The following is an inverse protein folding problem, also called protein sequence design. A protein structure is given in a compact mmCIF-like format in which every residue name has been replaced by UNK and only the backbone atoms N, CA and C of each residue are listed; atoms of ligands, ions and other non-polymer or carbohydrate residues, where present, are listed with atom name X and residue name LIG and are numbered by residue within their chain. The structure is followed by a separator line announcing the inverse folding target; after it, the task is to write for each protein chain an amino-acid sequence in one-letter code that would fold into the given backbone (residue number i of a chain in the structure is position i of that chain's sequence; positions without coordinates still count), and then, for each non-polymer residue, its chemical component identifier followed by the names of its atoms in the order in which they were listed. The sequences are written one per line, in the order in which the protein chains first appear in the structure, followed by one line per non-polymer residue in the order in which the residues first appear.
data_IF_712453638540
#
_entry.id   IF_712453638540
#
_cell.length_a   1.000
_cell.length_b   1.000
_cell.length_c   1.000
_cell.angle_alpha   90.00
_cell.angle_beta   90.00
_cell.angle_gamma   90.00
#
_symmetry.space_group_name_H-M   'P 1'
#
loop_
_entity.id
_entity.type
_entity.pdbx_description
1 polymer ?
#
# COMPACT_ATOMS: atom_id res chain seq x y z
N UNK A 1 4.92 1.61 -10.61
CA UNK A 1 5.37 1.83 -9.63
C UNK A 1 5.12 1.70 -8.26
N UNK A 2 5.47 1.76 -7.00
CA UNK A 2 5.60 1.48 -5.73
C UNK A 2 3.59 1.70 -5.24
N UNK A 3 3.41 3.03 -5.81
CA UNK A 3 1.87 3.32 -5.48
C UNK A 3 0.70 2.62 -6.44
N UNK A 4 1.08 2.45 -7.23
CA UNK A 4 0.19 1.31 -8.17
C UNK A 4 0.74 -0.19 -7.76
N UNK A 5 1.55 -0.61 -7.05
CA UNK A 5 0.98 -1.59 -6.82
C UNK A 5 0.26 -1.60 -4.83
N UNK A 6 0.37 -0.74 -4.43
CA UNK A 6 -0.06 -0.39 -3.04
C UNK A 6 -1.75 -0.32 -3.24
N UNK A 7 -1.66 0.57 -4.41
CA UNK A 7 -3.62 0.61 -5.01
C UNK A 7 -3.96 -0.26 -5.13
N UNK A 8 -3.05 -1.14 -5.99
CA UNK A 8 -4.04 -2.79 -6.33
C UNK A 8 -3.71 -3.38 -5.60
N UNK A 9 -3.49 -3.46 -4.55
CA UNK A 9 -3.54 -4.85 -3.06
C UNK A 9 -4.22 -4.01 -2.09
N UNK A 10 -4.70 -3.09 -2.30
CA UNK A 10 -5.88 -2.12 -1.56
C UNK A 10 -6.85 -1.93 -1.75
N UNK A 11 -6.91 -1.46 -3.11
CA UNK A 11 -8.53 -1.55 -3.99
C UNK A 11 -9.09 -2.99 -4.62
N UNK A 12 -7.87 -3.71 -5.26
CA UNK A 12 -8.74 -4.39 -6.07
C UNK A 12 -8.68 -6.27 -5.35
N UNK A 13 -7.67 -6.25 -4.41
CA UNK A 13 -7.35 -7.55 -4.23
C UNK A 13 -7.49 -7.80 -2.73
N UNK A 14 -7.72 -6.52 -1.23
CA UNK A 14 -8.13 -6.89 -0.14
C UNK A 14 -9.49 -6.38 0.32
N UNK A 15 -10.06 -5.87 -1.03
CA UNK A 15 -11.59 -5.95 -1.00
C UNK A 15 -12.28 -6.63 -1.33
N UNK A 16 -12.03 -7.73 -1.99
CA UNK A 16 -12.58 -8.91 -3.36
C UNK A 16 -11.53 -9.72 -1.93
N UNK A 17 -11.61 -10.18 -0.59
CA UNK A 17 -11.71 -11.26 0.41
C UNK A 17 -9.55 -11.44 0.12
N UNK A 18 -8.96 -11.47 -0.50
CA UNK A 18 -7.86 -11.68 -0.57
C UNK A 18 -6.58 -11.31 0.60
N UNK A 19 -7.43 -11.73 1.84
CA UNK A 19 -6.53 -11.73 3.22
C UNK A 19 -5.38 -12.08 3.71
N UNK A 20 -5.04 -13.37 3.16
CA UNK A 20 -4.06 -14.04 3.42
C UNK A 20 -2.72 -14.13 2.61
N UNK A 21 -1.45 -13.50 3.13
CA UNK A 21 -1.11 -13.78 2.13
C UNK A 21 1.20 -14.45 2.56
N UNK A 22 1.78 -13.90 1.72
CA UNK A 22 2.99 -14.21 1.79
C UNK A 22 3.40 -13.75 0.89
N UNK A 23 5.06 -13.00 1.61
CA UNK A 23 5.76 -12.58 0.76
C UNK A 23 7.04 -12.90 0.63
N UNK A 24 8.01 -12.33 -0.86
CA UNK A 24 9.23 -13.35 -0.63
C UNK A 24 9.80 -12.15 -2.34
N UNK A 25 11.28 -12.54 -1.44
CA UNK A 25 12.13 -11.98 -2.93
C UNK A 25 12.93 -12.83 -3.98
N UNK A 26 12.89 -12.33 -4.87
CA UNK A 26 13.41 -13.45 -6.11
C UNK A 26 14.96 -13.26 -5.88
N UNK A 27 16.00 -14.57 -5.87
CA UNK A 27 17.22 -14.07 -5.29
C UNK A 27 17.93 -13.36 -6.83
N UNK A 28 18.88 -12.82 -6.20
CA UNK A 28 20.16 -12.31 -7.61
C UNK A 28 20.04 -12.98 -8.40
N UNK A 29 19.93 -12.93 -9.37
CA UNK A 29 20.68 -14.09 -10.68
C UNK A 29 19.46 -15.03 -11.10
N UNK A 30 18.42 -14.82 -11.09
CA UNK A 30 17.56 -15.50 -11.12
C UNK A 30 16.37 -14.92 -11.60
N UNK A 31 16.10 -15.23 -12.98
CA UNK A 31 14.95 -14.72 -14.02
C UNK A 31 14.00 -14.29 -13.00
N UNK A 32 13.54 -13.02 -13.17
CA UNK A 32 11.98 -13.01 -12.65
C UNK A 32 10.58 -13.41 -13.27
N UNK A 33 10.68 -13.47 -14.37
CA UNK A 33 9.60 -13.62 -15.65
C UNK A 33 9.25 -14.72 -15.08
N UNK A 34 10.87 -16.10 -15.28
CA UNK A 34 10.68 -17.43 -15.95
C UNK A 34 9.91 -18.03 -13.96
N UNK A 35 10.50 -17.14 -12.65
CA UNK A 35 10.09 -17.21 -11.68
C UNK A 35 8.51 -16.90 -11.85
N UNK A 36 7.93 -15.57 -12.19
CA UNK A 36 6.30 -15.53 -11.97
C UNK A 36 5.79 -16.37 -13.04
N UNK A 37 6.13 -17.28 -14.24
CA UNK A 37 5.38 -18.12 -14.89
C UNK A 37 5.74 -19.32 -13.87
N UNK A 38 6.64 -19.49 -13.17
CA UNK A 38 6.67 -20.99 -12.14
C UNK A 38 5.55 -20.65 -11.14
N UNK A 39 5.48 -19.43 -10.65
CA UNK A 39 4.49 -19.15 -9.45
C UNK A 39 3.23 -19.23 -9.58
N UNK A 40 2.81 -18.51 -10.92
CA UNK A 40 1.47 -18.47 -11.67
C UNK A 40 0.89 -20.38 -11.53
N UNK A 41 1.87 -20.89 -12.01
CA UNK A 41 1.57 -22.67 -12.62
C UNK A 41 1.08 -23.13 -11.69
N UNK A 42 2.49 -22.88 -10.61
CA UNK A 42 2.27 -23.45 -8.97
C UNK A 42 1.13 -23.56 -8.06
N UNK A 43 0.71 -22.60 -8.25
CA UNK A 43 -0.47 -21.71 -7.38
C UNK A 43 -2.01 -21.72 -8.39
N UNK A 44 -1.86 -22.10 -9.36
CA UNK A 44 -2.93 -21.90 -10.54
C UNK A 44 -3.69 -20.69 -10.37
N UNK A 45 -3.05 -19.73 -10.90
CA UNK A 45 -3.32 -17.84 -10.54
C UNK A 45 -4.13 -17.46 -11.77
N UNK A 46 -4.07 -18.37 -12.73
CA UNK A 46 -4.57 -17.71 -14.24
C UNK A 46 -5.83 -18.34 -14.68
N UNK A 47 -6.35 -17.87 -13.55
CA UNK A 47 -7.97 -18.45 -13.70
C UNK A 47 -8.81 -17.21 -14.10
N UNK A 48 -10.07 -17.30 -14.93
CA UNK A 48 -11.13 -16.74 -15.38
C UNK A 48 -11.94 -16.22 -14.31
N UNK A 49 -12.61 -15.26 -14.17
CA UNK A 49 -13.79 -14.67 -13.76
C UNK A 49 -14.93 -15.77 -12.92
N UNK A 50 -15.17 -16.62 -13.90
CA UNK A 50 -15.79 -17.77 -14.22
C UNK A 50 -15.12 -18.61 -13.02
N UNK A 51 -14.15 -19.32 -13.51
CA UNK A 51 -13.38 -20.32 -12.65
C UNK A 51 -13.22 -19.75 -10.84
N UNK A 52 -12.90 -18.58 -10.96
CA UNK A 52 -13.12 -18.13 -9.84
C UNK A 52 -13.92 -18.45 -8.83
N UNK A 53 -15.32 -17.45 -9.62
CA UNK A 53 -16.56 -17.68 -9.07
C UNK A 53 -16.77 -19.62 -8.62
N UNK A 54 -16.87 -20.21 -9.26
CA UNK A 54 -17.20 -21.61 -9.48
C UNK A 54 -16.07 -22.18 -8.10
N UNK A 55 -14.90 -21.75 -8.17
CA UNK A 55 -14.37 -22.14 -6.90
C UNK A 55 -14.34 -22.01 -5.39
N UNK A 56 -15.00 -20.30 -5.20
CA UNK A 56 -15.83 -19.76 -4.34
C UNK A 56 -16.24 -20.64 -3.58
N UNK A 57 -17.55 -21.43 -4.71
CA UNK A 57 -19.06 -22.02 -4.41
C UNK A 57 -18.64 -22.91 -3.64
N UNK A 58 -17.13 -23.98 -4.04
CA UNK A 58 -16.90 -24.94 -3.42
C UNK A 58 -16.13 -25.05 -2.81
N UNK A 59 -16.23 -23.70 -2.03
CA UNK A 59 -15.46 -23.52 -0.83
C UNK A 59 -13.39 -23.83 -1.20
N UNK A 60 -12.75 -23.60 -1.94
CA UNK A 60 -11.71 -23.54 -2.62
C UNK A 60 -11.45 -22.07 -2.62
N UNK A 61 -10.19 -21.71 -2.16
CA UNK A 61 -9.39 -20.63 -2.30
C UNK A 61 -9.14 -20.03 -3.70
N UNK A 62 -9.25 -19.12 -3.67
CA UNK A 62 -8.73 -18.34 -5.23
C UNK A 62 -7.37 -17.14 -4.79
N UNK A 63 -6.06 -17.13 -5.73
CA UNK A 63 -5.25 -17.50 -5.53
C UNK A 63 -4.32 -15.77 -6.43
N UNK A 64 -4.39 -14.81 -6.43
CA UNK A 64 -3.40 -13.50 -6.94
C UNK A 64 -1.53 -13.68 -6.85
N UNK A 65 -1.20 -12.88 -7.59
CA UNK A 65 0.74 -13.16 -7.51
C UNK A 65 0.36 -11.01 -7.83
N UNK A 66 1.45 -10.35 -7.50
CA UNK A 66 1.48 -9.48 -7.93
C UNK A 66 3.33 -9.19 -7.49
N UNK A 67 4.36 -8.50 -8.80
CA UNK A 67 5.57 -8.42 -8.04
C UNK A 67 5.75 -7.11 -8.33
N UNK A 68 6.89 -6.21 -7.68
CA UNK A 68 7.58 -5.46 -7.82
C UNK A 68 8.81 -5.29 -8.02
N UNK A 69 9.56 -5.64 -8.98
CA UNK A 69 11.04 -5.68 -9.24
C UNK A 69 11.55 -7.23 -8.60
N UNK A 70 12.09 -7.43 -7.68
CA UNK A 70 12.10 -8.70 -7.07
C UNK A 70 11.64 -9.12 -5.93
N UNK A 71 10.93 -8.15 -5.52
CA UNK A 71 9.75 -8.37 -4.30
C UNK A 71 8.55 -8.85 -5.13
N UNK A 72 8.00 -9.80 -4.39
CA UNK A 72 6.65 -10.58 -5.09
C UNK A 72 5.76 -10.58 -3.45
N UNK A 73 4.40 -10.93 -3.93
CA UNK A 73 3.06 -10.91 -2.84
C UNK A 73 2.15 -11.95 -3.63
N UNK A 74 2.33 -13.03 -3.08
CA UNK A 74 1.27 -14.09 -2.98
C UNK A 74 0.13 -13.84 -1.85
N UNK A 75 -1.10 -13.80 -2.78
CA UNK A 75 -2.72 -13.44 -1.78
C UNK A 75 -3.72 -14.81 -1.76
N UNK A 76 -3.92 -14.85 -1.10
CA UNK A 76 -5.36 -15.90 -1.12
C UNK A 76 -6.52 -15.24 -0.43
N UNK A 77 -7.67 -15.67 -0.86
CA UNK A 77 -9.20 -15.94 -0.61
C UNK A 77 -9.44 -16.59 1.19
N UNK A 78 -10.47 -16.65 1.13
CA UNK A 78 -10.91 -17.79 2.57
C UNK A 78 -10.73 -19.13 1.80
N UNK A 79 -10.93 -20.42 2.33
CA UNK A 79 -11.16 -21.56 1.78
C UNK A 79 -10.29 -22.12 2.15
N UNK A 80 -10.12 -23.81 0.90
CA UNK A 80 -8.95 -24.69 1.22
C UNK A 80 -8.48 -24.37 0.29
N UNK A 81 -7.23 -24.32 -0.22
CA UNK A 81 -5.76 -24.39 -1.03
C UNK A 81 -3.98 -25.14 -0.52
N UNK A 82 -3.58 -25.92 -1.51
CA UNK A 82 -2.50 -26.15 -0.90
C UNK A 82 -1.44 -25.07 -0.25
N UNK A 83 -1.28 -24.39 -0.82
CA UNK A 83 -0.70 -22.55 -0.68
C UNK A 83 -0.88 -22.74 0.90
N UNK A 84 -1.62 -22.61 1.57
CA UNK A 84 -1.80 -22.61 3.06
C UNK A 84 -1.28 -23.87 3.58
N UNK A 85 -0.69 -24.59 3.45
CA UNK A 85 -0.44 -25.79 4.53
C UNK A 85 0.92 -25.63 3.99
N UNK A 86 1.60 -25.47 2.87
CA UNK A 86 2.72 -25.54 2.27
C UNK A 86 3.99 -23.89 3.16
N UNK A 87 3.20 -23.31 2.83
CA UNK A 87 3.83 -21.71 3.12
C UNK A 87 3.49 -21.02 4.35
N UNK A 88 4.35 -20.39 4.90
CA UNK A 88 4.08 -19.18 6.45
C UNK A 88 3.24 -18.13 6.02
N UNK A 89 2.14 -18.54 6.03
CA UNK A 89 0.94 -17.66 6.02
C UNK A 89 0.28 -16.42 6.86
N UNK A 90 0.58 -15.42 6.21
CA UNK A 90 -0.12 -13.99 7.52
C UNK A 90 -1.01 -14.19 6.77
N UNK A 91 -2.12 -13.66 7.85
CA UNK A 91 -3.31 -12.76 7.98
C UNK A 91 -3.16 -11.18 7.63
N UNK A 92 -3.56 -10.68 6.42
CA UNK A 92 -3.58 -8.99 6.67
C UNK A 92 -3.91 -8.12 7.65
N UNK A 93 -5.29 -8.75 8.50
CA UNK A 93 -5.79 -8.06 9.04
C UNK A 93 -5.46 -7.85 10.09
N UNK A 94 -4.56 -9.15 10.89
CA UNK A 94 -3.47 -8.97 11.71
C UNK A 94 -2.35 -8.58 11.81
N UNK A 95 -1.36 -9.11 10.82
CA UNK A 95 0.12 -8.53 10.54
C UNK A 95 0.09 -7.67 8.83
N UNK A 96 -0.08 -6.55 9.02
CA UNK A 96 -0.35 -5.65 7.80
C UNK A 96 0.92 -6.20 6.70
N UNK A 97 0.69 -6.20 5.36
CA UNK A 97 1.64 -6.19 4.87
C UNK A 97 2.77 -4.85 4.78
N UNK A 98 4.10 -5.24 4.57
CA UNK A 98 4.86 -4.35 4.53
C UNK A 98 5.34 -4.04 3.55
N UNK A 99 5.65 -3.12 2.55
CA UNK A 99 6.28 -2.80 1.02
C UNK A 99 6.61 -1.07 1.20
N UNK A 100 7.66 -1.13 0.62
CA UNK A 100 8.21 0.27 0.13
C UNK A 100 8.02 1.36 1.33
N UNK A 101 8.14 0.79 2.90
CA UNK A 101 7.43 2.15 3.65
C UNK A 101 6.34 1.99 4.37
N UNK A 102 5.45 1.33 3.11
CA UNK A 102 3.71 1.16 3.63
C UNK A 102 3.43 -0.05 4.24
N UNK A 103 2.67 0.37 5.01
CA UNK A 103 1.64 -0.71 6.09
C UNK A 103 0.26 -1.37 5.48
N UNK A 104 0.24 -2.79 5.00
CA UNK A 104 -1.60 -2.35 4.13
C UNK A 104 -1.92 -3.37 4.96
N UNK A 105 -3.35 -3.15 5.45
CA UNK A 105 -4.24 -3.87 6.30
C UNK A 105 -5.46 -3.96 6.15
N UNK A 106 -5.87 -4.70 6.39
CA UNK A 106 -7.67 -4.63 6.26
C UNK A 106 -8.33 -4.65 7.63
N UNK A 107 -8.95 -3.48 7.71
CA UNK A 107 -9.33 -3.31 9.60
C UNK A 107 -11.08 -2.92 9.07
N UNK A 108 -11.89 -3.51 10.66
CA UNK A 108 -12.90 -2.72 10.87
C UNK A 108 -12.75 -1.00 11.26
N UNK A 109 -13.72 -0.82 10.75
CA UNK A 109 -13.91 1.20 10.52
C UNK A 109 -14.17 1.17 12.43
N UNK A 110 -14.06 2.55 12.70
CA UNK A 110 -14.52 2.85 14.02
C UNK A 110 -16.08 3.07 13.21
N UNK A 111 -16.68 3.59 14.86
CA UNK A 111 -18.48 4.09 14.98
C UNK A 111 -18.52 5.01 14.60
N UNK A 112 -18.74 5.87 13.45
CA UNK A 112 -19.34 6.85 12.82
C UNK A 112 -19.73 7.76 14.22
N UNK A 113 -19.47 8.86 14.30
CA UNK A 113 -20.28 9.58 15.52
C UNK A 113 -21.63 9.98 15.06
N UNK A 114 -22.00 10.38 13.75
CA UNK A 114 -23.59 10.72 13.36
C UNK A 114 -23.93 9.28 12.86
N UNK A 115 -24.06 8.01 14.11
CA UNK A 115 -24.90 7.32 14.03
C UNK A 115 -25.16 6.08 12.33
N UNK A 116 -24.04 6.19 11.22
CA UNK A 116 -23.94 5.44 10.52
C UNK A 116 -23.85 3.98 10.29
N UNK A 117 -24.54 3.15 10.73
CA UNK A 117 -24.86 1.94 10.91
C UNK A 117 -23.46 1.09 11.53
N UNK A 118 -23.74 -0.23 11.15
CA UNK A 118 -22.14 -1.05 11.71
C UNK A 118 -21.25 -0.61 11.46
N UNK A 119 -19.75 -0.98 11.66
CA UNK A 119 -18.56 -0.40 11.31
C UNK A 119 -18.08 -1.64 9.91
N UNK A 120 -17.85 -1.17 8.84
CA UNK A 120 -17.23 -2.10 8.07
C UNK A 120 -15.53 -2.14 7.70
N UNK A 121 -15.66 -3.49 7.37
CA UNK A 121 -14.49 -3.60 6.84
C UNK A 121 -13.60 -2.40 5.80
N UNK A 122 -12.12 -2.21 5.95
CA UNK A 122 -11.97 -1.30 4.47
C UNK A 122 -10.23 -1.67 4.34
N UNK A 123 -9.77 -1.64 3.58
CA UNK A 123 -8.52 -1.41 3.33
C UNK A 123 -7.88 -0.25 3.95
N UNK A 124 -6.53 -0.20 5.23
CA UNK A 124 -5.96 0.69 5.43
C UNK A 124 -4.56 0.70 4.94
N UNK A 125 -4.35 1.72 4.49
CA UNK A 125 -2.96 2.18 4.15
C UNK A 125 -2.40 3.30 4.83
N UNK A 126 -0.90 2.64 5.19
CA UNK A 126 -0.48 3.58 6.36
C UNK A 126 1.21 3.90 6.08
N UNK A 127 2.08 4.64 6.05
CA UNK A 127 3.36 4.57 6.40
C UNK A 127 3.34 3.31 7.63
N UNK A 128 4.44 2.91 7.21
CA UNK A 128 5.09 1.85 8.19
C UNK A 128 5.33 2.34 9.64
N UNK A 129 5.01 1.97 10.80
CA UNK A 129 5.66 2.52 12.48
C UNK A 129 7.23 3.22 11.86
N UNK A 130 8.41 2.13 11.84
CA UNK A 130 9.33 2.69 11.67
C UNK A 130 9.78 3.26 10.68
N UNK A 131 9.28 3.92 9.35
CA UNK A 131 9.73 4.71 8.81
C UNK A 131 8.58 6.15 8.89
N UNK A 132 7.58 6.25 9.67
CA UNK A 132 6.89 7.18 10.54
C UNK A 132 7.61 7.64 11.26
N UNK A 133 7.94 6.81 12.22
CA UNK A 133 9.31 7.52 13.39
C UNK A 133 10.52 8.30 12.97
N UNK A 134 10.75 7.62 11.69
CA UNK A 134 11.60 8.59 11.47
C UNK A 134 11.87 9.87 10.23
N UNK A 135 10.58 10.01 9.58
CA UNK A 135 10.08 10.96 8.80
C UNK A 135 9.79 11.76 10.57
N UNK A 136 8.95 11.47 11.31
CA UNK A 136 8.57 12.55 12.03
C UNK A 136 10.36 12.92 12.86
N UNK A 137 10.56 12.41 13.40
CA UNK A 137 12.12 13.05 13.97
C UNK A 137 12.89 13.66 12.91
N UNK A 138 12.90 12.97 11.68
CA UNK A 138 13.80 14.27 10.22
C UNK A 138 13.14 15.64 10.48
N UNK A 139 11.74 15.31 10.12
CA UNK A 139 10.88 16.76 10.13
C UNK A 139 11.01 17.83 11.41
N UNK A 140 10.59 17.19 12.76
CA UNK A 140 11.20 17.90 13.65
C UNK A 140 12.82 18.34 14.39
N UNK A 141 13.75 17.77 14.14
CA UNK A 141 14.97 18.11 14.04
C UNK A 141 15.31 19.43 12.71
N UNK A 142 14.50 19.72 11.61
CA UNK A 142 15.08 20.71 11.06
C UNK A 142 14.02 21.66 11.29
N UNK A 143 12.76 21.67 12.22
CA UNK A 143 11.60 21.97 12.66
C UNK A 143 12.27 23.85 12.35
N UNK A 144 13.46 23.83 13.38
CA UNK A 144 13.77 25.25 14.10
C UNK A 144 15.19 25.55 13.22
N UNK A 145 15.64 25.14 12.60
CA UNK A 145 16.69 25.64 11.33
C UNK A 145 16.59 25.61 10.09
N UNK A 146 15.28 25.23 9.27
CA UNK A 146 14.99 25.89 8.30
C UNK A 146 14.08 26.76 8.08
N UNK A 147 14.20 27.16 6.83
CA UNK A 147 12.69 28.51 6.56
C UNK A 147 11.60 27.59 5.90
N UNK A 148 10.31 27.90 6.49
CA UNK A 148 9.35 27.60 6.22
C UNK A 148 8.83 26.72 4.90
N UNK A 149 9.53 27.32 3.86
CA UNK A 149 9.46 27.15 2.16
C UNK A 149 9.94 25.70 2.01
N UNK A 150 11.13 25.49 2.63
CA UNK A 150 11.86 24.59 2.60
C UNK A 150 11.14 23.54 3.03
N UNK A 151 10.75 23.40 4.65
CA UNK A 151 9.99 22.50 5.11
C UNK A 151 8.65 22.16 4.37
N UNK A 152 7.91 23.14 3.59
CA UNK A 152 6.77 22.77 2.47
C UNK A 152 7.13 22.13 1.65
N UNK A 153 8.40 22.22 1.24
CA UNK A 153 9.24 21.87 -0.26
C UNK A 153 9.57 20.21 0.37
N UNK A 154 10.13 19.66 1.12
CA UNK A 154 10.61 18.48 2.26
C UNK A 154 9.02 17.90 2.36
N UNK A 155 7.86 18.51 2.43
CA UNK A 155 6.58 17.81 3.09
C UNK A 155 5.76 17.36 2.00
N UNK A 156 6.18 18.11 0.60
CA UNK A 156 5.73 17.77 -0.79
C UNK A 156 6.35 16.42 -0.76
N UNK A 157 7.21 16.49 -1.01
CA UNK A 157 8.24 15.33 -1.77
C UNK A 157 8.01 13.81 -0.42
N UNK A 158 7.50 13.98 0.32
CA UNK A 158 6.90 12.64 0.81
C UNK A 158 6.43 11.85 0.01
N UNK A 159 7.17 10.83 0.03
CA UNK A 159 6.87 9.64 -1.30
C UNK A 159 5.83 8.63 -1.15
N UNK A 160 4.61 9.06 -0.45
CA UNK A 160 3.38 8.21 -0.15
C UNK A 160 2.40 8.83 -0.32
N UNK A 161 1.49 8.10 -1.28
CA UNK A 161 -0.03 8.31 -1.75
C UNK A 161 -0.74 8.43 -0.93
N UNK A 162 -1.64 9.67 -1.00
CA UNK A 162 -2.53 10.74 0.14
C UNK A 162 -3.93 10.05 0.82
N UNK A 163 -3.29 8.50 0.67
CA UNK A 163 -4.38 7.61 1.78
C UNK A 163 -4.85 8.79 2.95
N UNK A 164 -6.19 7.98 3.27
CA UNK A 164 -7.02 9.25 4.56
C UNK A 164 -5.97 8.53 5.85
N UNK A 165 -5.43 7.49 6.38
CA UNK A 165 -4.56 7.18 7.21
C UNK A 165 -3.05 8.29 7.24
N UNK A 166 -2.91 8.21 6.01
CA UNK A 166 -1.32 8.62 5.49
C UNK A 166 -1.53 10.67 5.30
N UNK A 167 -2.81 10.61 5.10
CA UNK A 167 -3.21 12.19 5.29
C UNK A 167 -3.21 12.62 6.81
N UNK A 168 -3.45 11.51 8.07
CA UNK A 168 -3.57 12.05 9.35
C UNK A 168 -1.82 11.80 9.99
N UNK A 169 -1.19 10.78 9.08
CA UNK A 169 -0.13 11.14 9.92
C UNK A 169 0.93 12.49 8.79
N UNK A 170 0.91 12.51 7.99
CA UNK A 170 1.58 13.80 7.74
C UNK A 170 0.78 15.09 8.33
N UNK A 171 -0.25 14.96 8.64
CA UNK A 171 -0.95 16.32 9.71
C UNK A 171 -0.27 16.13 11.02
N UNK A 172 -0.29 14.84 11.89
CA UNK A 172 0.42 14.98 12.99
C UNK A 172 2.32 15.24 12.54
N UNK A 173 2.86 14.96 11.98
CA UNK A 173 4.14 15.12 11.63
C UNK A 173 4.04 17.29 11.94
N UNK A 174 3.36 17.48 11.11
CA UNK A 174 3.10 19.32 10.50
C UNK A 174 2.71 19.53 12.04
N UNK A 175 1.70 18.80 12.84
CA UNK A 175 1.20 19.71 14.28
C UNK A 175 3.14 19.60 15.22
N UNK A 176 3.64 18.65 15.11
CA UNK A 176 5.18 18.50 15.94
C UNK A 176 5.76 19.36 15.56
N UNK A 177 6.09 19.49 13.93
CA UNK A 177 7.04 20.67 13.25
C UNK A 177 6.45 22.08 13.79
N UNK A 178 4.99 22.50 13.77
CA UNK A 178 4.44 23.61 14.04
C UNK A 178 4.88 23.60 15.62
N UNK A 179 4.34 22.99 17.20
CA UNK A 179 4.67 22.99 18.00
C UNK A 179 6.66 23.14 18.34
N UNK A 180 7.47 22.41 17.84
CA UNK A 180 8.97 22.83 17.75
C UNK A 180 9.38 24.17 16.82
N UNK A 181 8.84 24.72 16.34
CA UNK A 181 8.71 26.03 15.29
C UNK A 181 8.53 27.19 16.76
N UNK A 182 6.99 26.93 17.14
CA UNK A 182 6.42 28.11 18.09
C UNK A 182 7.59 27.91 19.47
N UNK A 183 8.31 26.44 19.87
CA UNK A 183 8.91 26.75 21.45
C UNK A 183 10.18 27.38 20.64
N UNK A 184 10.63 28.03 19.29
CA UNK A 184 11.80 28.31 18.63
C UNK A 184 11.77 29.65 18.62
N UNK A 185 10.49 30.17 18.59
CA UNK A 185 9.87 31.73 18.17
C UNK A 185 10.00 31.75 16.56
N UNK A 186 9.27 30.43 16.20
CA UNK A 186 9.56 30.49 14.46
C UNK A 186 7.99 30.62 13.91
N UNK A 187 8.15 31.14 13.14
CA UNK A 187 6.67 30.98 12.11
C UNK A 187 5.70 29.72 11.91
N UNK A 188 4.76 29.62 12.40
CA UNK A 188 4.73 28.35 12.13
C UNK A 188 3.86 28.23 10.64
N UNK A 189 3.79 26.80 9.88
CA UNK A 189 3.53 26.53 8.84
C UNK A 189 2.14 26.29 8.28
N UNK A 190 1.09 26.94 8.02
CA UNK A 190 -0.18 27.15 7.61
C UNK A 190 -0.78 25.93 6.77
N UNK A 191 -1.40 24.73 7.46
CA UNK A 191 -1.80 23.70 6.79
C UNK A 191 -2.57 23.49 5.29
N UNK A 192 -2.76 25.10 5.12
CA UNK A 192 -3.07 25.13 3.17
C UNK A 192 -1.85 24.85 2.32
N UNK A 193 -0.54 25.38 2.96
CA UNK A 193 0.52 25.37 2.27
C UNK A 193 0.88 23.55 2.02
N UNK A 194 0.26 22.46 2.69
CA UNK A 194 0.54 21.26 2.41
C UNK A 194 -0.26 20.47 1.36
N UNK A 195 0.33 19.88 0.36
CA UNK A 195 0.07 18.75 -0.61
C UNK A 195 -0.87 17.66 -0.02
N UNK A 196 -2.38 17.36 0.11
CA UNK A 196 -2.66 16.25 1.14
C UNK A 196 -3.90 15.97 -0.36
N UNK A 197 -3.94 15.80 -1.51
CA UNK A 197 -4.52 15.13 -2.39
C UNK A 197 -4.73 14.26 -2.48
N UNK A 198 -4.72 12.87 -2.59
CA UNK A 198 -4.26 11.63 -3.21
C UNK A 198 -4.33 11.92 -5.20
N UNK A 199 -3.70 11.44 -5.75
CA UNK A 199 -3.45 11.37 -6.84
C UNK A 199 -3.88 9.85 -7.22
N UNK A 200 -4.67 9.45 -8.23
CA UNK A 200 -4.99 8.22 -8.98
C UNK A 200 -3.99 8.02 -9.58
N UNK A 201 -3.38 6.94 -9.80
CA UNK A 201 -2.58 6.37 -10.31
C UNK A 201 -2.86 5.18 -10.87
N UNK A 202 -3.22 5.00 -12.49
CA UNK A 202 -3.15 3.78 -13.14
C UNK A 202 -2.08 2.86 -12.61
N UNK A 203 -2.32 1.34 -12.18
CA UNK A 203 -1.23 0.49 -11.66
C UNK A 203 -0.59 -0.16 -13.27
N UNK A 204 -1.48 0.02 -14.01
CA UNK A 204 -0.97 -0.87 -15.53
C UNK A 204 -0.97 0.46 -16.57
N UNK A 205 0.12 1.46 -17.16
CA UNK A 205 0.02 2.06 -18.74
C UNK A 205 0.50 0.71 -19.50
N UNK A 206 -0.65 0.54 -20.35
CA UNK A 206 -0.53 -0.23 -21.44
C UNK A 206 0.79 0.65 -22.05
N UNK A 207 1.70 0.22 -22.15
CA UNK A 207 2.35 0.68 -23.43
C UNK A 207 1.55 1.00 -24.79
N UNK A 208 1.65 2.37 -25.11
CA UNK A 208 0.51 2.77 -26.32
C UNK A 208 2.19 2.07 -27.43
N UNK A 209 1.83 1.02 -27.78
CA UNK A 209 2.54 0.02 -29.14
C UNK A 209 2.24 1.47 -30.10
N UNK A 210 3.09 2.39 -31.00
CA UNK A 210 3.08 3.51 -31.45
C UNK A 210 3.82 2.47 -33.00
N UNK A 211 3.08 1.35 -33.55
CA UNK A 211 3.43 1.20 -34.66
C UNK A 211 2.78 2.25 -35.25
N UNK A 212 3.67 3.19 -35.95
CA UNK A 212 3.93 4.23 -37.09
C UNK A 212 4.39 3.15 -38.02
N UNK A 213 2.84 2.84 -38.74
CA UNK A 213 3.20 2.03 -40.51
C UNK A 213 4.03 3.35 -40.99
N UNK A 214 4.99 2.83 -41.42
CA UNK A 214 5.79 3.63 -42.64
C UNK A 214 5.01 3.01 -43.83
N UNK A 215 4.10 3.99 -44.11
CA UNK A 215 4.15 3.53 -46.02
C UNK A 215 5.19 4.15 -46.53
#
# INVERSE_FOLDING_TARGET
SPEGLVQQVAVSYLRHGYWWYVTGRIPQGKDPVATDRKLVAKYGIDLTERQRATRKAKGLANMQYIRFQNWFLLLSTEGHHPFKQQERIRDCRRNPIRFEGYSISYRRGGVTPSGGGPPKWHACVRIDPTTYQQLKTYFVMRAKHRKSETLVEDFRRIPFARYAPIRRQILNIHRAVNHARKQAGCEKIPVSRLSLRRRIIQPFEQESTNIREVA
#
